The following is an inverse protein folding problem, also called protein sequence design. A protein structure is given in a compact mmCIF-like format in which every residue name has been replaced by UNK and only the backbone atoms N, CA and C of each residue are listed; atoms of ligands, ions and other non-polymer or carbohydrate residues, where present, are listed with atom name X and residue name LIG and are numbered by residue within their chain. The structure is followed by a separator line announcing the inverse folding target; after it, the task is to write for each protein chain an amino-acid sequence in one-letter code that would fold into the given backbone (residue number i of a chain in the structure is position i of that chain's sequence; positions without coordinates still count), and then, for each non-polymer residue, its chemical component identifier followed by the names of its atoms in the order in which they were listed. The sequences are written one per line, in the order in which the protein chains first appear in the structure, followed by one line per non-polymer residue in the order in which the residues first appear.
data_IF_580906713453
#
_entry.id   IF_580906713453
#
_cell.length_a   1.000
_cell.length_b   1.000
_cell.length_c   1.000
_cell.angle_alpha   90.00
_cell.angle_beta   90.00
_cell.angle_gamma   90.00
#
_symmetry.space_group_name_H-M   'P 1'
#
loop_
_entity.id
_entity.type
_entity.pdbx_description
1 polymer ?
#
# COMPACT_ATOMS: atom_id res chain seq x y z
N UNK A 1 -36.21 -9.36 44.42
CA UNK A 1 -34.98 -8.93 44.16
C UNK A 1 -35.32 -6.96 44.06
N UNK A 2 -34.32 -6.72 44.75
CA UNK A 2 -33.96 -5.36 45.78
C UNK A 2 -33.71 -4.37 43.98
N UNK A 3 -34.58 -3.09 43.65
CA UNK A 3 -34.35 -2.23 42.55
C UNK A 3 -32.73 -1.63 42.53
N UNK A 4 -32.26 -1.79 43.93
CA UNK A 4 -30.76 -1.28 43.79
C UNK A 4 -29.72 -2.91 43.36
N UNK A 5 -30.32 -3.62 43.57
CA UNK A 5 -29.31 -4.58 43.38
C UNK A 5 -29.71 -4.39 41.36
N UNK A 6 -30.53 -4.16 40.91
CA UNK A 6 -30.57 -4.07 39.48
C UNK A 6 -29.76 -3.38 38.99
N UNK A 7 -29.31 -1.67 39.60
CA UNK A 7 -29.55 -0.42 39.30
C UNK A 7 -27.55 -0.66 39.16
N UNK A 8 -27.10 -1.69 40.42
CA UNK A 8 -25.64 -1.73 40.69
C UNK A 8 -25.37 -2.82 39.61
N UNK A 9 -25.69 -3.95 38.90
CA UNK A 9 -25.76 -4.46 38.03
C UNK A 9 -25.41 -4.16 36.39
N UNK A 10 -26.20 -2.89 36.50
CA UNK A 10 -26.32 -2.31 34.93
C UNK A 10 -25.43 -1.16 34.90
N UNK A 11 -24.95 -0.41 36.08
CA UNK A 11 -23.72 0.08 36.13
C UNK A 11 -22.42 -0.29 36.06
N UNK A 12 -22.25 -1.93 36.88
CA UNK A 12 -21.23 -2.63 36.27
C UNK A 12 -21.03 -3.02 35.03
N UNK A 13 -22.23 -3.45 34.03
CA UNK A 13 -22.45 -3.52 32.98
C UNK A 13 -21.98 -2.61 31.90
N UNK A 14 -22.09 -1.17 32.34
CA UNK A 14 -21.94 -0.32 31.63
C UNK A 14 -20.98 0.11 31.35
N UNK A 15 -19.82 -0.13 32.99
CA UNK A 15 -18.31 0.32 32.80
C UNK A 15 -17.87 -0.52 32.36
N UNK A 16 -18.19 -2.12 31.79
CA UNK A 16 -17.89 -3.23 31.17
C UNK A 16 -17.46 -2.84 29.35
N UNK A 17 -19.09 -2.12 29.08
CA UNK A 17 -18.92 -1.63 28.02
C UNK A 17 -18.35 -0.64 27.40
N UNK A 18 -17.84 0.62 28.37
CA UNK A 18 -16.60 1.43 28.23
C UNK A 18 -15.54 1.15 28.12
N UNK A 19 -15.36 -0.12 28.79
CA UNK A 19 -13.75 -0.40 28.81
C UNK A 19 -13.45 -1.41 27.66
N UNK A 20 -14.27 -2.45 27.27
CA UNK A 20 -14.16 -2.47 25.79
C UNK A 20 -14.24 -1.97 24.41
N UNK A 21 -15.00 -0.87 24.43
CA UNK A 21 -15.39 0.59 23.36
C UNK A 21 -13.73 0.63 23.57
N UNK A 22 -13.33 1.22 24.78
CA UNK A 22 -11.50 1.87 24.76
C UNK A 22 -10.88 1.07 24.47
N UNK A 23 -10.59 -0.33 24.79
CA UNK A 23 -9.76 -1.47 24.28
C UNK A 23 -10.00 -1.33 22.31
N UNK A 24 -11.29 -1.24 22.54
CA UNK A 24 -11.52 -1.39 20.48
C UNK A 24 -10.73 -0.34 19.45
N UNK A 25 -11.02 0.97 20.29
CA UNK A 25 -10.63 2.34 20.03
C UNK A 25 -8.98 2.55 19.80
N UNK A 26 -8.56 1.61 20.99
CA UNK A 26 -6.98 2.05 21.30
C UNK A 26 -6.34 1.14 20.34
N UNK A 27 -6.86 -0.22 19.73
CA UNK A 27 -6.76 -0.79 18.74
C UNK A 27 -6.63 -0.78 17.62
N UNK A 28 -7.70 -0.14 17.04
CA UNK A 28 -7.89 0.56 15.87
C UNK A 28 -7.00 2.08 15.54
N UNK A 29 -7.29 2.80 17.03
CA UNK A 29 -6.44 4.00 16.11
C UNK A 29 -5.09 4.09 16.81
N UNK A 30 -4.70 3.27 17.73
CA UNK A 30 -3.65 2.96 18.77
C UNK A 30 -3.78 3.92 19.82
N UNK A 31 -3.32 3.80 21.03
CA UNK A 31 -3.21 4.42 22.14
C UNK A 31 -2.32 5.77 21.99
N UNK A 32 -2.24 6.90 22.60
CA UNK A 32 -1.70 7.79 22.86
C UNK A 32 -0.37 7.89 22.77
N UNK A 33 0.55 7.03 23.66
CA UNK A 33 1.72 6.39 23.02
C UNK A 33 1.91 4.89 22.41
N UNK A 34 1.15 5.31 21.16
CA UNK A 34 1.57 3.88 20.09
C UNK A 34 0.79 4.44 19.07
N UNK A 35 0.59 5.70 18.83
CA UNK A 35 -0.41 5.70 17.49
C UNK A 35 -0.03 5.33 15.98
N UNK A 36 1.78 4.94 16.26
CA UNK A 36 2.26 4.30 14.77
C UNK A 36 1.69 2.90 15.11
N UNK A 37 1.00 2.18 16.05
CA UNK A 37 0.46 0.61 15.80
C UNK A 37 -0.44 0.41 15.93
N UNK A 38 -1.44 1.57 15.86
CA UNK A 38 -3.22 1.21 15.24
C UNK A 38 -3.32 0.66 14.19
N UNK A 39 -4.26 0.21 13.63
CA UNK A 39 -4.65 -0.61 12.84
C UNK A 39 -4.45 0.47 11.23
N UNK A 40 -5.46 1.19 11.56
CA UNK A 40 -5.62 2.35 10.88
C UNK A 40 -4.43 2.60 10.43
N UNK A 41 -3.40 3.23 10.96
CA UNK A 41 -2.01 3.98 10.66
C UNK A 41 -1.49 2.72 10.15
N UNK A 42 -1.17 1.33 9.98
CA UNK A 42 -0.63 0.11 9.64
C UNK A 42 -1.22 -0.34 8.02
N UNK A 43 -2.17 0.62 8.01
CA UNK A 43 -3.12 0.22 6.69
C UNK A 43 -2.97 1.35 5.58
N UNK A 44 -2.90 2.54 6.72
CA UNK A 44 -2.55 4.00 5.15
C UNK A 44 -1.19 3.53 4.77
N UNK A 45 0.16 3.09 6.24
CA UNK A 45 1.41 3.39 5.60
C UNK A 45 1.13 1.65 3.98
N UNK A 46 0.98 0.70 4.22
CA UNK A 46 0.86 -0.38 3.45
C UNK A 46 0.33 -0.05 2.20
N UNK A 47 -1.23 1.09 2.27
CA UNK A 47 -1.13 1.64 1.12
C UNK A 47 -0.56 2.51 0.31
N UNK A 48 0.04 3.44 0.90
CA UNK A 48 1.47 4.69 0.37
C UNK A 48 2.38 3.52 -0.08
N UNK A 49 3.06 2.19 0.56
CA UNK A 49 4.08 1.31 0.04
C UNK A 49 3.18 0.66 -1.53
N UNK A 50 2.46 0.07 -1.63
CA UNK A 50 1.68 -0.54 -2.59
C UNK A 50 1.74 0.11 -3.57
N UNK A 51 1.10 1.80 -3.59
CA UNK A 51 0.94 2.97 -4.37
C UNK A 51 2.87 3.14 -5.12
N UNK A 52 3.36 2.98 -4.11
CA UNK A 52 5.18 3.69 -4.07
C UNK A 52 5.69 2.45 -5.18
N UNK A 53 5.11 0.68 -4.74
CA UNK A 53 5.33 -0.47 -5.74
C UNK A 53 5.16 0.18 -6.95
N UNK A 54 3.68 0.22 -7.23
CA UNK A 54 2.73 0.12 -8.30
C UNK A 54 3.40 1.46 -9.55
N UNK A 55 4.17 2.38 -8.90
CA UNK A 55 5.11 3.31 -9.92
C UNK A 55 5.84 3.14 -10.16
N UNK A 56 6.97 2.25 -9.27
CA UNK A 56 7.92 1.64 -9.50
C UNK A 56 7.46 0.77 -11.06
N UNK A 57 7.08 0.05 -10.83
CA UNK A 57 6.61 -1.04 -11.90
C UNK A 57 5.90 -0.65 -13.24
N UNK A 58 5.29 0.42 -12.60
CA UNK A 58 4.92 0.98 -14.16
C UNK A 58 6.17 1.78 -15.04
N UNK A 59 6.69 2.31 -14.42
CA UNK A 59 8.39 3.14 -14.89
C UNK A 59 9.03 1.88 -15.13
N UNK A 60 9.28 0.36 -14.28
CA UNK A 60 10.23 -0.32 -14.72
C UNK A 60 9.58 -1.16 -16.52
N UNK A 61 8.50 -0.82 -16.56
CA UNK A 61 7.21 -1.50 -17.70
C UNK A 61 7.77 -0.26 -19.10
N UNK A 62 7.95 1.05 -18.50
CA UNK A 62 7.76 2.11 -19.67
C UNK A 62 9.56 2.15 -19.88
N UNK A 63 10.21 1.90 -19.19
CA UNK A 63 11.70 1.85 -19.32
C UNK A 63 12.24 0.58 -20.22
N UNK A 64 11.62 -0.51 -19.85
CA UNK A 64 11.34 -2.03 -20.93
C UNK A 64 11.21 -1.51 -22.08
N UNK A 65 9.87 -1.30 -22.36
CA UNK A 65 9.46 -0.75 -23.58
C UNK A 65 10.41 -0.20 -23.98
N UNK A 66 11.10 0.95 -23.79
CA UNK A 66 12.02 2.46 -24.25
C UNK A 66 13.60 1.80 -24.55
N UNK A 67 13.89 0.74 -23.80
CA UNK A 67 14.68 -0.23 -23.82
C UNK A 67 14.98 -0.39 -25.55
N UNK A 68 13.97 -1.73 -25.96
CA UNK A 68 13.05 -2.69 -26.54
C UNK A 68 13.05 -1.25 -28.00
N UNK A 69 12.43 -0.27 -27.86
CA UNK A 69 12.12 0.71 -29.28
C UNK A 69 13.76 1.21 -29.71
N UNK A 70 14.18 1.19 -28.43
CA UNK A 70 16.17 2.02 -28.61
C UNK A 70 16.55 0.91 -29.37
N UNK A 71 16.88 -0.30 -28.90
CA UNK A 71 17.40 -1.55 -29.49
C UNK A 71 17.08 -1.82 -30.76
N UNK A 72 15.79 -1.69 -31.52
CA UNK A 72 15.05 -1.76 -32.63
C UNK A 72 15.35 -1.21 -33.29
N UNK A 73 15.60 0.57 -32.78
CA UNK A 73 15.77 1.21 -34.10
C UNK A 73 17.36 1.79 -34.14
N UNK A 74 18.19 1.30 -33.52
CA UNK A 74 19.53 0.85 -33.67
C UNK A 74 20.20 -0.01 -34.29
N UNK A 75 19.75 -1.32 -34.48
CA UNK A 75 19.52 -2.72 -35.18
C UNK A 75 19.08 -2.35 -36.71
N UNK A 76 18.13 -1.59 -37.05
CA UNK A 76 17.48 -1.13 -38.16
C UNK A 76 18.64 -0.18 -38.99
N UNK A 77 18.80 0.17 -38.25
CA UNK A 77 20.12 1.51 -38.85
C UNK A 77 21.62 0.73 -39.03
N UNK A 78 21.93 -0.21 -38.46
CA UNK A 78 22.85 -1.33 -38.69
C UNK A 78 22.44 -2.32 -39.74
N UNK A 79 21.53 -2.67 -39.71
CA UNK A 79 21.10 -3.61 -40.94
C UNK A 79 21.01 -2.77 -42.56
N UNK A 80 20.40 -1.67 -42.28
CA UNK A 80 20.17 -0.93 -43.28
C UNK A 80 21.91 -0.45 -44.02
N UNK A 81 22.67 0.14 -43.09
CA UNK A 81 23.91 0.20 -43.58
C UNK A 81 24.54 -1.26 -44.15
N UNK A 82 24.72 -2.17 -43.74
CA UNK A 82 25.32 -3.21 -44.45
C UNK A 82 24.47 -3.59 -45.42
N UNK A 83 23.06 -3.53 -45.79
CA UNK A 83 22.32 -3.79 -47.13
C UNK A 83 22.96 -2.69 -47.80
N UNK A 84 23.30 -1.65 -47.78
CA UNK A 84 24.11 -0.88 -48.77
C UNK A 84 25.27 -1.08 -49.28
N UNK A 85 25.82 -1.34 -48.47
CA UNK A 85 27.27 -2.02 -48.16
C UNK A 85 27.12 -2.95 -49.62
N UNK A 86 26.40 -4.38 -49.31
CA UNK A 86 26.27 -4.90 -50.24
C UNK A 86 25.70 -4.95 -51.20
N UNK A 87 24.58 -4.06 -51.47
CA UNK A 87 24.11 -3.23 -52.62
C UNK A 87 24.91 -2.79 -53.29
N UNK A 88 26.25 -1.96 -52.94
CA UNK A 88 26.91 -1.13 -53.98
C UNK A 88 28.37 -1.74 -54.65
N UNK A 89 28.51 -3.47 -53.91
CA UNK A 89 29.20 -4.10 -54.69
C UNK A 89 28.90 -4.78 -55.85
#
# INVERSE_FOLDING_TARGET
MNEEQRLINLEDRVKNVERVLNDIKDALLGNEFTGSTGFIHRHAEMEKRLSRLEKLWDRGKWFLIGLGAAAGYGLSDIIKNILLIVKAK
#
